data_IF_940437701926
#
_entry.id   IF_940437701926
#
_cell.length_a   1.000
_cell.length_b   1.000
_cell.length_c   1.000
_cell.angle_alpha   90.00
_cell.angle_beta   90.00
_cell.angle_gamma   90.00
#
_symmetry.space_group_name_H-M   'P 1'
#
loop_
_entity.id
_entity.type
_entity.pdbx_description
1 polymer ?
#
# COMPACT_ATOMS: atom_id res chain seq x y z
N UNK A 1 38.20 10.46 -50.86
CA UNK A 1 39.16 9.85 -50.02
C UNK A 1 39.15 11.05 -48.60
N UNK A 2 38.60 10.62 -47.80
CA UNK A 2 38.63 11.53 -46.25
C UNK A 2 37.36 10.42 -45.31
N UNK A 3 38.61 10.01 -44.57
CA UNK A 3 37.85 8.87 -43.49
C UNK A 3 37.36 10.15 -42.10
N UNK A 4 36.34 10.08 -41.55
CA UNK A 4 35.94 10.17 -40.40
C UNK A 4 35.74 9.43 -39.72
N UNK A 5 36.76 9.30 -38.60
CA UNK A 5 36.79 7.95 -37.32
C UNK A 5 35.66 8.31 -36.70
N UNK A 6 35.28 7.19 -36.61
CA UNK A 6 33.76 7.16 -35.80
C UNK A 6 34.53 7.74 -33.61
N UNK A 7 33.88 7.49 -32.68
CA UNK A 7 34.25 7.57 -31.33
C UNK A 7 33.75 6.03 -30.94
N UNK A 8 34.38 5.20 -30.64
CA UNK A 8 33.34 3.77 -30.26
C UNK A 8 33.32 3.48 -29.04
N UNK A 9 31.84 3.92 -28.92
CA UNK A 9 31.12 3.92 -27.75
C UNK A 9 31.48 2.48 -27.40
N UNK A 10 32.11 1.79 -27.14
CA UNK A 10 32.10 0.50 -26.11
C UNK A 10 32.62 0.79 -24.51
N UNK A 11 31.46 1.14 -24.21
CA UNK A 11 31.24 1.64 -22.94
C UNK A 11 30.53 -0.18 -22.04
N UNK A 12 31.06 -0.70 -21.34
CA UNK A 12 30.60 -1.89 -20.35
C UNK A 12 30.20 -1.31 -19.03
N UNK A 13 28.74 -0.94 -19.22
CA UNK A 13 28.13 -0.58 -18.00
C UNK A 13 27.43 -2.18 -17.65
N UNK A 14 27.42 -2.77 -16.72
CA UNK A 14 26.49 -4.07 -16.15
C UNK A 14 27.38 -5.06 -16.16
N UNK A 15 28.15 -5.06 -14.81
CA UNK A 15 28.87 -6.27 -14.48
C UNK A 15 29.09 -5.88 -12.94
N UNK A 16 28.67 -6.06 -11.68
CA UNK A 16 28.77 -6.12 -10.59
C UNK A 16 29.71 -4.94 -10.27
N UNK A 17 28.71 -3.53 -9.50
CA UNK A 17 29.38 -3.27 -8.61
C UNK A 17 28.90 -3.19 -7.06
N UNK A 18 29.77 -3.76 -6.44
CA UNK A 18 29.78 -4.02 -4.54
C UNK A 18 30.83 -2.53 -4.44
N UNK A 19 29.71 -1.39 -4.31
CA UNK A 19 30.40 -0.08 -3.88
C UNK A 19 29.24 0.82 -4.69
N UNK A 20 28.18 1.13 -4.55
CA UNK A 20 27.06 2.34 -4.33
C UNK A 20 27.81 2.80 -3.05
N UNK A 21 28.54 4.23 -2.92
CA UNK A 21 28.50 4.61 -1.40
C UNK A 21 27.65 5.35 -1.30
N UNK A 22 26.92 4.59 -0.62
CA UNK A 22 25.12 4.90 -0.30
C UNK A 22 25.47 6.46 1.02
N UNK A 23 24.80 7.40 0.43
CA UNK A 23 24.99 8.52 1.38
C UNK A 23 24.27 8.54 2.56
N UNK A 24 24.97 9.20 3.26
CA UNK A 24 24.17 8.63 5.10
C UNK A 24 23.35 9.17 5.53
N UNK A 25 22.52 10.19 4.46
CA UNK A 25 20.86 10.87 4.47
C UNK A 25 19.83 9.91 3.95
N UNK A 26 20.42 9.35 2.88
CA UNK A 26 19.83 7.86 1.80
C UNK A 26 19.57 6.72 3.10
N UNK A 27 20.24 6.33 3.33
CA UNK A 27 20.11 5.32 4.29
C UNK A 27 19.34 5.72 5.66
N UNK A 28 19.46 6.94 6.40
CA UNK A 28 18.45 7.71 7.29
C UNK A 28 16.96 7.88 6.63
N UNK A 29 16.51 7.78 5.72
CA UNK A 29 15.77 7.62 4.83
C UNK A 29 15.12 6.72 5.04
N UNK A 30 15.80 5.36 4.24
CA UNK A 30 15.39 4.02 4.43
C UNK A 30 15.27 3.70 5.85
N UNK A 31 15.58 3.90 6.77
CA UNK A 31 15.52 3.78 7.97
C UNK A 31 13.96 4.18 8.81
N UNK A 32 13.76 5.48 8.36
CA UNK A 32 12.51 6.04 8.48
C UNK A 32 11.25 5.54 7.71
N UNK A 33 11.63 5.30 6.56
CA UNK A 33 10.47 4.18 5.99
C UNK A 33 9.93 2.76 6.70
N UNK A 34 11.35 2.24 6.89
CA UNK A 34 11.27 1.14 7.98
C UNK A 34 10.40 1.36 9.15
N UNK A 35 10.70 2.19 10.10
CA UNK A 35 10.09 2.69 11.30
C UNK A 35 8.74 3.08 10.99
N UNK A 36 8.45 3.58 9.71
CA UNK A 36 6.89 3.95 9.69
C UNK A 36 6.07 3.05 9.17
N UNK A 37 6.82 1.93 8.12
CA UNK A 37 6.11 0.71 8.14
C UNK A 37 5.93 -0.32 8.84
N UNK A 38 6.58 -0.28 10.31
CA UNK A 38 6.57 -1.21 11.28
C UNK A 38 5.23 -0.50 11.84
N UNK A 39 5.24 1.01 12.34
CA UNK A 39 4.04 1.72 12.88
C UNK A 39 2.89 1.13 12.59
N UNK A 40 2.73 1.52 11.07
CA UNK A 40 1.46 0.80 10.26
C UNK A 40 0.99 0.08 10.39
N UNK A 41 2.06 -0.87 10.58
CA UNK A 41 1.75 -2.43 10.50
C UNK A 41 0.94 -2.78 12.42
N UNK A 42 1.67 -2.14 13.17
CA UNK A 42 1.02 -2.09 14.64
C UNK A 42 -0.29 -1.62 15.15
N UNK A 43 -0.53 -0.41 13.50
CA UNK A 43 -1.64 0.42 14.12
C UNK A 43 -2.77 -0.30 13.39
N UNK A 44 -2.84 -0.92 12.34
CA UNK A 44 -3.99 -1.14 11.33
C UNK A 44 -4.20 -2.85 11.51
N UNK A 45 -5.48 -3.23 11.90
CA UNK A 45 -6.21 -4.73 11.98
C UNK A 45 -5.69 -5.13 10.32
N UNK A 46 -5.32 -6.55 10.56
CA UNK A 46 -5.24 -6.75 9.07
C UNK A 46 -6.06 -7.19 7.97
N UNK A 47 -7.34 -6.99 8.38
CA UNK A 47 -9.07 -6.86 7.55
C UNK A 47 -8.78 -5.32 6.89
N UNK A 48 -8.76 -4.70 7.60
CA UNK A 48 -8.71 -3.07 7.23
C UNK A 48 -7.35 -2.71 6.00
N UNK A 49 -6.52 -3.48 6.60
CA UNK A 49 -4.99 -3.25 5.96
C UNK A 49 -5.67 -4.17 4.17
N UNK A 50 -6.31 -5.14 4.18
CA UNK A 50 -6.38 -6.34 3.29
C UNK A 50 -7.52 -5.27 2.20
N UNK A 51 -8.78 -4.60 3.41
CA UNK A 51 -9.40 -3.79 1.88
C UNK A 51 -8.70 -2.93 1.32
N UNK A 52 -7.91 -2.17 2.24
CA UNK A 52 -7.02 -1.13 1.64
C UNK A 52 -6.13 -1.76 0.47
N UNK A 53 -5.40 -2.42 0.63
CA UNK A 53 -4.38 -3.23 -0.70
C UNK A 53 -5.47 -3.68 -1.59
N UNK A 54 -6.71 -4.13 -1.50
CA UNK A 54 -7.60 -4.47 -2.73
C UNK A 54 -8.07 -3.06 -3.29
N UNK A 55 -8.19 -2.12 -2.35
CA UNK A 55 -8.66 -0.44 -3.15
C UNK A 55 -7.63 -0.09 -3.92
N UNK A 56 -6.28 0.12 -3.32
CA UNK A 56 -4.83 0.19 -4.28
C UNK A 56 -4.52 -0.79 -5.73
N UNK A 57 -4.85 -2.02 -4.86
CA UNK A 57 -4.76 -3.04 -6.37
C UNK A 57 -5.61 -2.14 -7.59
N UNK A 58 -6.79 -2.32 -7.05
CA UNK A 58 -8.19 -1.73 -8.40
C UNK A 58 -7.62 -0.10 -9.16
N UNK A 59 -7.22 0.48 -8.22
CA UNK A 59 -6.89 1.75 -8.97
C UNK A 59 -5.69 2.03 -9.36
N UNK A 60 -4.45 0.75 -8.97
CA UNK A 60 -3.39 0.80 -10.13
C UNK A 60 -3.53 -0.46 -11.19
N UNK A 61 -4.59 -0.99 -11.25
CA UNK A 61 -5.13 -1.73 -12.57
C UNK A 61 -4.83 -1.41 -13.72
N UNK A 62 -5.53 0.09 -14.29
CA UNK A 62 -5.04 0.53 -15.49
C UNK A 62 -3.47 0.37 -15.45
N UNK A 63 -2.80 0.70 -14.66
CA UNK A 63 -1.43 0.50 -15.01
C UNK A 63 -0.91 -0.39 -14.92
N UNK A 64 -1.42 -1.77 -14.71
CA UNK A 64 -1.09 -3.17 -14.25
C UNK A 64 -1.27 -3.89 -15.80
N UNK A 65 -2.69 -3.42 -15.95
CA UNK A 65 -2.96 -4.41 -17.42
C UNK A 65 -2.63 -3.98 -18.48
N UNK A 66 -2.23 -2.26 -18.93
CA UNK A 66 -1.33 -1.67 -20.26
C UNK A 66 -0.23 -2.61 -20.59
N UNK A 67 0.02 -3.65 -20.18
CA UNK A 67 1.48 -4.78 -20.17
C UNK A 67 1.16 -5.89 -19.36
N UNK A 68 0.02 -6.61 -19.37
CA UNK A 68 -0.57 -7.95 -19.39
C UNK A 68 0.10 -8.76 -19.96
N UNK A 69 1.26 -8.59 -21.11
CA UNK A 69 0.84 -9.70 -21.89
C UNK A 69 2.48 -10.48 -22.02
N UNK A 70 2.94 -10.43 -20.60
CA UNK A 70 4.02 -11.33 -20.50
C UNK A 70 4.02 -12.04 -18.89
N UNK A 71 3.38 -12.63 -18.58
CA UNK A 71 3.88 -13.63 -17.52
C UNK A 71 4.86 -14.74 -17.61
N UNK A 72 6.21 -14.16 -17.85
CA UNK A 72 7.55 -14.48 -17.64
C UNK A 72 7.41 -14.93 -16.22
N UNK A 73 7.70 -16.19 -15.27
CA UNK A 73 8.12 -16.32 -14.25
C UNK A 73 9.74 -16.00 -14.42
N UNK A 74 10.29 -14.99 -14.06
CA UNK A 74 11.35 -14.67 -13.44
C UNK A 74 11.61 -15.42 -12.35
N UNK A 75 12.46 -15.74 -12.28
CA UNK A 75 13.48 -16.42 -10.36
C UNK A 75 13.63 -15.09 -9.87
N UNK A 76 13.16 -15.09 -8.93
CA UNK A 76 13.12 -13.93 -7.61
C UNK A 76 14.70 -14.01 -7.87
N UNK A 77 15.15 -13.01 -7.49
CA UNK A 77 16.57 -12.98 -6.58
C UNK A 77 16.07 -13.29 -5.08
N UNK A 78 16.68 -14.45 -4.79
CA UNK A 78 15.92 -15.18 -3.60
C UNK A 78 17.51 -14.60 -2.58
N UNK A 79 18.47 -14.91 -3.51
CA UNK A 79 19.91 -15.39 -2.69
C UNK A 79 20.63 -13.92 -1.85
N UNK A 80 20.25 -12.76 -2.85
CA UNK A 80 20.74 -11.26 -2.28
C UNK A 80 20.04 -10.74 -0.78
N UNK A 81 18.80 -10.91 -0.76
CA UNK A 81 17.77 -10.49 0.66
C UNK A 81 17.61 -11.88 1.49
N UNK A 82 18.16 -13.28 1.48
CA UNK A 82 18.40 -14.08 2.73
C UNK A 82 19.10 -13.85 4.05
N UNK A 83 20.64 -13.06 3.63
CA UNK A 83 21.93 -12.49 4.46
C UNK A 83 20.70 -11.94 5.96
N UNK A 84 20.95 -12.60 6.64
CA UNK A 84 20.12 -11.41 7.83
C UNK A 84 21.21 -10.62 8.75
N UNK A 85 22.10 -10.69 8.04
CA UNK A 85 23.55 -9.80 8.22
C UNK A 85 23.69 -8.47 7.83
N UNK A 86 23.06 -8.99 6.78
CA UNK A 86 22.84 -7.16 5.84
C UNK A 86 22.18 -6.25 6.77
N UNK A 87 22.67 -4.89 6.54
CA UNK A 87 22.07 -3.87 6.89
C UNK A 87 20.85 -3.64 6.23
N UNK A 88 19.19 -3.60 6.82
CA UNK A 88 17.97 -3.74 6.24
C UNK A 88 17.70 -2.69 5.85
N UNK A 89 18.59 -0.82 6.01
CA UNK A 89 18.19 0.06 5.19
C UNK A 89 19.17 -0.03 3.90
N UNK A 90 19.84 -1.13 3.90
CA UNK A 90 20.89 -1.49 3.05
C UNK A 90 20.06 -2.24 1.58
N UNK A 91 19.47 -3.44 1.89
CA UNK A 91 18.88 -3.71 1.38
C UNK A 91 17.76 -3.20 1.00
N UNK A 92 16.98 -2.43 1.36
CA UNK A 92 15.69 -1.53 0.83
C UNK A 92 16.24 -0.38 -0.58
N UNK A 93 17.70 -0.02 0.03
CA UNK A 93 18.47 0.84 -1.09
C UNK A 93 18.08 -0.51 -2.41
N UNK A 94 18.98 -1.58 -2.19
CA UNK A 94 19.57 -2.52 -2.93
C UNK A 94 17.79 -2.58 -4.08
N UNK A 95 17.00 -3.37 -3.10
CA UNK A 95 15.87 -2.93 -4.17
C UNK A 95 15.01 -2.29 -4.68
N UNK A 96 15.33 -0.92 -4.51
CA UNK A 96 14.81 0.17 -5.05
C UNK A 96 15.79 0.45 -6.05
N UNK A 97 17.23 0.13 -6.27
CA UNK A 97 18.01 0.24 -7.15
C UNK A 97 17.72 -0.94 -8.14
N UNK A 98 17.34 -2.50 -7.70
CA UNK A 98 16.93 -3.47 -8.46
C UNK A 98 16.14 -3.01 -9.40
N UNK A 99 14.28 -2.48 -8.43
CA UNK A 99 13.60 -1.67 -9.71
C UNK A 99 14.14 -0.76 -10.62
N UNK A 100 14.73 -0.30 -10.63
CA UNK A 100 15.33 0.80 -11.47
C UNK A 100 16.13 -0.15 -12.65
N UNK A 101 16.70 -1.16 -12.33
CA UNK A 101 17.27 -1.77 -13.17
C UNK A 101 16.68 -2.85 -13.91
N UNK A 102 15.93 -3.40 -13.40
CA UNK A 102 14.55 -3.85 -13.83
C UNK A 102 13.84 -3.24 -15.13
N UNK A 103 13.45 -1.90 -15.02
CA UNK A 103 12.68 -0.85 -15.91
C UNK A 103 13.48 -0.46 -16.99
N UNK A 104 14.60 -0.18 -16.97
CA UNK A 104 15.97 -0.02 -17.93
C UNK A 104 16.21 -1.46 -18.38
N UNK A 105 16.14 -2.65 -18.15
CA UNK A 105 16.61 -3.69 -18.72
C UNK A 105 15.33 -4.40 -19.47
N UNK A 106 14.61 -4.64 -18.99
CA UNK A 106 13.56 -5.75 -19.39
C UNK A 106 12.13 -4.58 -20.10
N UNK A 107 11.60 -4.90 -21.45
CA UNK A 107 10.42 -4.27 -21.87
C UNK A 107 9.13 -5.10 -20.75
N UNK A 108 9.28 -5.17 -19.74
CA UNK A 108 8.07 -6.08 -19.08
C UNK A 108 7.50 -5.16 -18.60
N UNK A 109 7.08 -3.79 -18.57
CA UNK A 109 6.32 -2.86 -18.32
C UNK A 109 5.92 -2.56 -16.45
N UNK A 110 6.15 -1.70 -16.05
CA UNK A 110 6.24 -1.01 -15.24
C UNK A 110 5.04 -1.89 -13.73
N UNK A 111 3.86 -2.70 -14.45
CA UNK A 111 3.33 -2.96 -13.51
C UNK A 111 4.09 -4.16 -13.00
N UNK A 112 4.94 -5.14 -14.24
CA UNK A 112 5.08 -6.47 -14.18
C UNK A 112 6.27 -6.36 -13.24
N UNK A 113 7.25 -5.43 -12.95
CA UNK A 113 8.54 -4.99 -12.85
C UNK A 113 8.01 -4.95 -11.19
N UNK A 114 6.90 -4.12 -11.06
CA UNK A 114 6.35 -3.74 -9.58
C UNK A 114 6.17 -4.77 -8.93
N UNK A 115 5.34 -5.92 -9.45
CA UNK A 115 4.54 -7.28 -8.67
C UNK A 115 5.76 -8.05 -8.50
N UNK A 116 7.16 -7.96 -8.81
CA UNK A 116 8.58 -9.04 -8.79
C UNK A 116 8.44 -8.28 -7.71
N UNK A 117 8.96 -6.95 -7.25
CA UNK A 117 9.56 -6.24 -6.57
C UNK A 117 8.86 -5.93 -4.97
N UNK A 118 7.73 -6.17 -5.37
CA UNK A 118 6.62 -6.12 -4.28
C UNK A 118 6.64 -7.40 -3.15
N UNK A 119 6.84 -8.07 -3.61
CA UNK A 119 6.98 -9.87 -2.79
C UNK A 119 8.42 -9.42 -1.95
N UNK A 120 9.65 -8.69 -2.72
CA UNK A 120 10.67 -8.74 -1.81
C UNK A 120 10.54 -7.60 -0.83
N UNK A 121 9.82 -6.63 -0.65
CA UNK A 121 9.46 -4.88 0.03
C UNK A 121 8.73 -6.24 1.36
N UNK A 122 7.66 -6.92 0.57
CA UNK A 122 7.18 -7.74 1.85
C UNK A 122 7.54 -8.75 2.89
N UNK A 123 8.76 -9.37 2.29
CA UNK A 123 9.56 -9.93 2.85
C UNK A 123 10.71 -9.12 4.01
N UNK A 124 11.06 -7.66 3.32
CA UNK A 124 11.60 -6.36 4.28
C UNK A 124 10.57 -6.24 5.55
N UNK A 125 9.26 -6.73 5.69
CA UNK A 125 8.37 -6.29 6.73
C UNK A 125 7.48 -4.40 6.48
N UNK A 126 7.67 -4.15 5.06
CA UNK A 126 7.56 -3.04 4.93
C UNK A 126 5.79 -2.95 4.68
N UNK A 127 4.95 -3.94 4.28
CA UNK A 127 4.04 -4.16 3.74
C UNK A 127 3.37 -2.95 2.40
N UNK A 128 4.32 -3.69 1.02
CA UNK A 128 4.07 -2.71 -0.09
C UNK A 128 2.49 -2.34 -0.57
N UNK A 129 1.31 -3.28 0.10
CA UNK A 129 0.30 -3.52 -0.49
C UNK A 129 -0.18 -2.05 0.18
N UNK A 130 0.01 -1.25 1.41
CA UNK A 130 -0.90 -0.29 1.39
C UNK A 130 -0.12 1.06 0.95
N UNK A 131 0.66 1.04 -0.33
CA UNK A 131 1.25 2.33 -0.62
C UNK A 131 0.87 2.29 -1.80
N UNK A 132 0.74 3.55 -2.32
CA UNK A 132 0.81 3.48 -4.65
C UNK A 132 1.90 4.03 -5.01
N UNK A 133 3.07 3.38 -4.32
CA UNK A 133 4.08 3.59 -5.38
C UNK A 133 4.08 3.42 -7.33
N UNK A 134 3.49 2.44 -8.03
CA UNK A 134 2.95 2.55 -9.28
C UNK A 134 2.68 4.69 -10.18
N UNK A 135 1.85 5.27 -9.32
CA UNK A 135 1.67 6.15 -9.79
C UNK A 135 2.61 7.23 -9.46
N UNK A 136 3.31 7.05 -8.23
CA UNK A 136 4.52 8.02 -7.88
C UNK A 136 5.43 7.42 -9.17
N UNK A 137 5.82 6.28 -9.41
CA UNK A 137 6.81 6.09 -10.17
C UNK A 137 6.70 6.45 -11.64
N UNK A 138 5.58 6.19 -12.33
CA UNK A 138 4.83 6.78 -13.74
C UNK A 138 5.35 8.38 -14.02
N UNK A 139 5.66 9.46 -12.67
CA UNK A 139 5.99 10.78 -13.05
C UNK A 139 7.68 10.39 -12.90
N UNK A 140 8.05 9.64 -12.88
CA UNK A 140 9.78 9.74 -11.96
C UNK A 140 10.41 9.52 -13.32
N UNK A 141 10.22 8.71 -14.44
CA UNK A 141 10.36 8.66 -15.94
C UNK A 141 11.14 9.93 -16.66
N UNK A 142 9.81 10.79 -15.94
CA UNK A 142 10.21 12.00 -16.70
C UNK A 142 11.27 13.33 -16.54
N UNK A 143 12.04 12.66 -15.01
CA UNK A 143 13.12 13.67 -14.64
C UNK A 143 14.22 13.18 -15.21
N UNK A 144 15.32 13.79 -15.72
CA UNK A 144 16.47 13.60 -16.13
C UNK A 144 17.19 13.59 -14.85
N UNK A 145 17.45 12.89 -13.46
CA UNK A 145 18.04 12.91 -12.06
C UNK A 145 19.08 12.14 -12.67
N UNK A 146 20.28 12.37 -11.59
CA UNK A 146 21.10 11.07 -11.12
C UNK A 146 20.79 10.25 -10.36
N UNK A 147 21.42 8.84 -10.15
CA UNK A 147 20.79 7.73 -9.45
C UNK A 147 20.47 8.00 -7.74
N UNK A 148 21.55 9.04 -7.40
CA UNK A 148 21.26 9.23 -5.76
C UNK A 148 19.76 10.31 -5.57
N UNK A 149 19.95 10.86 -6.37
CA UNK A 149 18.63 11.97 -6.35
C UNK A 149 16.97 11.35 -6.68
N UNK A 150 17.34 10.40 -7.97
CA UNK A 150 16.24 9.77 -7.90
C UNK A 150 15.89 8.25 -6.43
N UNK A 151 16.92 7.70 -5.83
CA UNK A 151 16.60 6.86 -4.95
C UNK A 151 16.35 7.86 -3.77
N UNK A 152 16.33 9.30 -3.41
CA UNK A 152 16.22 10.17 -2.37
C UNK A 152 14.69 10.37 -2.49
N UNK A 153 14.34 10.66 -3.79
CA UNK A 153 12.78 10.76 -4.05
C UNK A 153 11.64 9.78 -3.90
N UNK A 154 12.63 8.73 -4.19
CA UNK A 154 11.60 7.26 -4.21
C UNK A 154 11.46 6.97 -2.45
N UNK A 155 12.10 7.19 -1.90
CA UNK A 155 12.30 7.04 -0.73
C UNK A 155 11.18 7.84 0.23
N UNK A 156 11.63 9.07 -0.62
CA UNK A 156 10.50 10.18 -0.06
C UNK A 156 8.63 9.75 -0.34
N UNK A 157 8.71 9.78 -1.71
CA UNK A 157 7.58 9.22 -1.75
C UNK A 157 6.90 8.21 -1.70
N UNK A 158 7.90 7.26 -1.21
CA UNK A 158 7.81 5.81 -0.12
C UNK A 158 7.07 6.44 1.45
N UNK A 159 7.46 7.03 1.84
CA UNK A 159 7.09 7.80 3.07
C UNK A 159 6.43 8.72 2.99
N UNK A 160 5.92 9.17 1.88
CA UNK A 160 5.26 10.33 2.15
C UNK A 160 3.79 9.27 2.21
N UNK A 161 3.58 8.21 1.16
CA UNK A 161 2.46 6.67 0.99
C UNK A 161 2.13 6.43 2.34
N UNK A 162 3.20 6.24 3.02
CA UNK A 162 3.35 5.68 4.33
C UNK A 162 2.28 6.53 5.52
N UNK A 163 2.96 7.66 5.56
CA UNK A 163 2.50 8.77 6.66
C UNK A 163 1.21 9.19 6.01
N UNK A 164 0.73 9.06 4.82
CA UNK A 164 -0.73 9.60 4.38
C UNK A 164 -1.88 8.28 5.22
N UNK A 165 -1.39 6.97 5.12
CA UNK A 165 -2.35 5.93 5.68
C UNK A 165 -2.24 6.25 7.01
N UNK A 166 -0.82 6.71 7.38
CA UNK A 166 -0.99 6.59 9.34
C UNK A 166 -1.73 7.64 9.85
N UNK A 167 -1.80 8.67 8.76
CA UNK A 167 -2.83 10.37 9.54
C UNK A 167 -4.31 9.53 9.40
N UNK A 168 -4.44 8.82 8.52
CA UNK A 168 -5.68 8.54 7.79
C UNK A 168 -6.30 7.65 8.86
N UNK A 169 -5.41 6.33 9.78
CA UNK A 169 -5.32 5.22 10.71
C UNK A 169 -5.29 5.56 12.22
N UNK A 170 -4.77 7.10 12.23
CA UNK A 170 -4.34 7.43 13.96
C UNK A 170 -6.34 7.78 14.24
N UNK A 171 -5.88 7.00 15.48
CA UNK A 171 -7.01 6.91 16.27
C UNK A 171 -8.21 7.82 16.43
N UNK A 172 -7.45 9.14 16.51
CA UNK A 172 -7.81 10.52 16.66
C UNK A 172 -8.80 11.38 15.14
N UNK A 173 -7.86 10.84 14.32
CA UNK A 173 -8.41 11.19 13.13
C UNK A 173 -9.49 10.27 12.45
N UNK A 174 -9.35 8.64 12.22
CA UNK A 174 -9.99 7.54 12.35
C UNK A 174 -11.84 8.02 12.79
N UNK A 175 -11.61 8.20 14.36
CA UNK A 175 -12.53 8.71 14.67
C UNK A 175 -13.58 9.71 14.32
N UNK A 176 -12.65 10.44 14.58
CA UNK A 176 -13.31 12.22 14.23
C UNK A 176 -14.30 11.68 12.52
N UNK A 177 -13.68 11.48 11.43
CA UNK A 177 -13.86 11.12 10.27
C UNK A 177 -14.72 9.93 9.96
N UNK A 178 -14.55 9.19 10.71
CA UNK A 178 -16.06 8.00 11.25
C UNK A 178 -17.51 8.49 11.35
N UNK A 179 -17.12 8.76 12.18
CA UNK A 179 -18.26 9.73 13.15
C UNK A 179 -19.01 10.90 12.33
N UNK A 180 -17.73 11.77 11.44
CA UNK A 180 -18.08 12.64 10.92
C UNK A 180 -18.98 12.10 9.47
N UNK A 181 -18.61 11.29 8.77
CA UNK A 181 -19.02 10.31 7.80
C UNK A 181 -20.66 10.16 7.92
N UNK A 182 -20.85 9.43 9.35
CA UNK A 182 -21.95 9.10 9.56
C UNK A 182 -23.01 9.66 10.26
N UNK A 183 -22.75 10.94 10.33
CA UNK A 183 -23.22 12.27 10.75
C UNK A 183 -23.72 12.86 9.46
N UNK A 184 -22.97 12.88 8.48
CA UNK A 184 -23.38 13.82 7.12
C UNK A 184 -23.30 12.86 5.85
N UNK A 185 -23.11 11.88 5.58
CA UNK A 185 -23.30 11.12 4.24
C UNK A 185 -24.50 10.80 3.77
N UNK A 186 -24.58 11.36 2.79
CA UNK A 186 -25.95 11.42 1.98
C UNK A 186 -26.63 10.04 1.55
N UNK A 187 -25.66 9.21 1.60
CA UNK A 187 -25.58 7.47 1.07
C UNK A 187 -26.51 7.33 2.50
N UNK A 188 -25.50 6.81 3.59
CA UNK A 188 -25.52 6.67 4.81
C UNK A 188 -27.26 6.99 4.92
N UNK A 189 -27.71 8.21 5.20
CA UNK A 189 -28.90 8.61 5.48
C UNK A 189 -29.76 8.26 4.35
N UNK A 190 -29.47 8.42 3.13
CA UNK A 190 -30.88 7.88 2.11
C UNK A 190 -30.94 6.00 2.41
N UNK A 191 -29.60 5.03 2.58
CA UNK A 191 -29.69 3.98 3.20
C UNK A 191 -30.80 3.85 4.36
N UNK A 192 -31.16 5.01 5.64
CA UNK A 192 -31.78 5.06 6.80
C UNK A 192 -30.56 3.94 7.65
N UNK A 193 -29.62 4.45 7.83
CA UNK A 193 -28.63 4.04 8.45
C UNK A 193 -28.10 5.24 9.46
N UNK A 194 -28.34 4.60 10.59
CA UNK A 194 -28.28 5.64 12.04
C UNK A 194 -27.33 6.13 12.26
N UNK A 195 -26.52 7.03 12.51
CA UNK A 195 -25.31 8.10 13.02
C UNK A 195 -25.07 7.38 14.00
N UNK A 196 -25.67 6.68 15.43
CA UNK A 196 -25.32 6.04 16.65
C UNK A 196 -24.56 4.64 16.00
N UNK A 197 -24.63 4.18 14.68
CA UNK A 197 -24.29 3.23 14.33
C UNK A 197 -22.06 3.16 13.58
N UNK A 198 -22.09 4.47 13.95
CA UNK A 198 -20.70 4.59 13.36
C UNK A 198 -19.61 4.40 14.88
N UNK A 199 -20.10 4.24 16.07
CA UNK A 199 -18.71 3.63 16.51
C UNK A 199 -18.85 2.30 16.83
N UNK A 200 -19.81 1.77 16.22
CA UNK A 200 -19.07 0.43 16.01
C UNK A 200 -18.59 -0.04 14.81
N UNK A 201 -18.96 0.81 13.38
CA UNK A 201 -18.48 0.56 12.54
C UNK A 201 -16.34 0.80 12.77
N UNK A 202 -16.38 2.00 13.26
CA UNK A 202 -14.83 2.41 14.43
C UNK A 202 -14.63 1.42 14.95
N UNK A 203 -15.10 0.78 15.78
CA UNK A 203 -14.86 -0.35 16.73
C UNK A 203 -14.55 -1.73 15.63
N UNK A 204 -15.26 -1.33 14.75
CA UNK A 204 -14.42 -2.95 13.48
C UNK A 204 -13.47 -2.85 13.00
N UNK A 205 -12.86 -1.57 12.30
CA UNK A 205 -12.39 -1.27 11.62
C UNK A 205 -11.11 -0.85 12.55
N UNK A 206 -11.12 -0.61 14.10
CA UNK A 206 -9.53 -0.85 14.91
C UNK A 206 -9.30 -2.20 15.05
N UNK A 207 -10.34 -2.90 15.95
CA UNK A 207 -10.26 -4.30 15.51
C UNK A 207 -10.27 -5.58 14.44
N UNK A 208 -10.39 -5.15 13.34
CA UNK A 208 -10.67 -6.17 12.24
C UNK A 208 -11.08 -6.87 12.15
N UNK A 209 -11.69 -7.38 13.13
CA UNK A 209 -12.54 -8.77 12.99
C UNK A 209 -13.15 -9.16 14.70
N UNK A 210 -14.66 -8.88 14.69
CA UNK A 210 -15.79 -9.63 15.70
C UNK A 210 -16.76 -10.48 15.66
N UNK A 211 -17.44 -11.34 16.49
CA UNK A 211 -18.74 -12.01 16.56
C UNK A 211 -19.93 -10.66 16.28
N UNK A 212 -20.44 -11.07 15.38
CA UNK A 212 -21.85 -10.24 15.09
C UNK A 212 -22.69 -9.90 16.04
N UNK A 213 -22.54 -10.72 17.06
CA UNK A 213 -23.56 -10.33 18.29
C UNK A 213 -22.85 -9.25 18.98
N UNK A 214 -21.36 -8.98 18.98
CA UNK A 214 -20.88 -8.43 19.65
C UNK A 214 -21.01 -6.90 18.92
N UNK A 215 -20.55 -7.09 17.44
CA UNK A 215 -21.00 -5.86 16.37
C UNK A 215 -22.25 -5.09 16.74
N UNK A 216 -23.59 -6.06 16.83
CA UNK A 216 -24.99 -5.14 17.61
C UNK A 216 -24.74 -4.69 18.84
N UNK A 217 -23.81 -5.20 19.73
CA UNK A 217 -24.41 -4.77 21.14
C UNK A 217 -23.38 -3.00 20.76
N UNK A 218 -22.42 -2.91 20.03
CA UNK A 218 -22.02 -1.68 20.41
C UNK A 218 -22.60 -0.80 19.50
N UNK A 219 -23.50 -1.04 18.37
CA UNK A 219 -24.57 -0.19 17.96
C UNK A 219 -25.69 0.63 19.04
N UNK A 220 -25.72 0.10 20.26
CA UNK A 220 -26.39 0.46 20.97
C UNK A 220 -27.89 0.77 20.86
N UNK A 221 -28.01 -0.47 19.71
CA UNK A 221 -29.53 -0.22 19.05
C UNK A 221 -30.09 -1.31 20.08
N UNK A 222 -31.48 -1.61 19.99
CA UNK A 222 -32.41 -2.84 19.97
C UNK A 222 -32.10 -4.17 19.40
N UNK A 223 -31.74 -5.46 19.95
CA UNK A 223 -31.66 -6.24 19.14
C UNK A 223 -32.31 -6.34 17.44
N UNK A 224 -33.80 -6.28 17.03
CA UNK A 224 -34.00 -6.17 16.03
C UNK A 224 -34.18 -5.09 14.98
N UNK A 225 -33.71 -3.76 15.73
CA UNK A 225 -33.19 -2.34 15.00
C UNK A 225 -31.58 -2.82 14.41
N UNK A 226 -30.64 -3.25 15.75
CA UNK A 226 -29.40 -4.18 15.29
C UNK A 226 -29.05 -4.49 13.87
N UNK A 227 -29.60 -5.82 14.03
CA UNK A 227 -29.98 -7.01 12.98
C UNK A 227 -30.12 -5.58 11.63
N UNK A 228 -31.26 -5.58 11.20
CA UNK A 228 -31.83 -4.22 10.13
C UNK A 228 -30.62 -3.15 9.78
N UNK A 229 -29.82 -3.31 11.19
CA UNK A 229 -28.99 -1.73 11.02
C UNK A 229 -27.69 -2.64 10.18
N UNK A 230 -27.38 -4.06 11.08
CA UNK A 230 -26.06 -4.60 10.37
C UNK A 230 -26.43 -5.47 8.45
N UNK A 231 -27.91 -5.72 8.13
CA UNK A 231 -27.90 -6.00 6.74
C UNK A 231 -27.59 -5.03 6.22
N UNK A 232 -28.35 -3.20 6.64
CA UNK A 232 -27.62 -1.82 5.81
C UNK A 232 -26.14 -2.08 5.50
N UNK A 233 -25.81 -1.90 6.89
CA UNK A 233 -24.32 -1.33 6.60
C UNK A 233 -24.10 -2.73 5.49
N UNK A 234 -23.93 -4.17 5.60
CA UNK A 234 -23.53 -5.30 4.27
C UNK A 234 -23.88 -4.92 3.21
N UNK A 235 -25.11 -4.50 2.97
CA UNK A 235 -25.29 -3.59 1.47
C UNK A 235 -24.48 -2.63 1.28
N UNK A 236 -24.28 -1.67 1.61
CA UNK A 236 -23.65 -0.44 1.76
C UNK A 236 -21.92 -0.61 1.69
N UNK A 237 -21.61 -2.46 1.70
CA UNK A 237 -19.99 -2.53 1.52
C UNK A 237 -19.56 -2.61 3.07
N UNK A 238 -19.94 -1.18 3.82
CA UNK A 238 -18.87 -1.41 5.20
C UNK A 238 -18.64 -2.62 6.37
N UNK A 239 -19.54 -3.47 6.32
CA UNK A 239 -19.52 -4.81 6.95
C UNK A 239 -19.78 -5.90 6.05
N UNK A 240 -18.96 -6.99 6.29
CA UNK A 240 -18.72 -8.39 5.61
C UNK A 240 -18.83 -9.52 6.30
N UNK A 241 -19.68 -10.59 6.25
CA UNK A 241 -19.53 -11.56 6.63
C UNK A 241 -18.02 -12.33 6.82
N UNK A 242 -17.39 -12.50 7.86
CA UNK A 242 -16.28 -13.39 7.81
C UNK A 242 -15.89 -14.50 7.03
N UNK A 243 -15.19 -14.22 6.04
CA UNK A 243 -15.22 -15.48 5.32
C UNK A 243 -13.76 -16.99 5.80
N UNK A 244 -13.59 -16.68 7.41
CA UNK A 244 -12.93 -17.62 8.09
C UNK A 244 -13.91 -18.39 9.16
N UNK A 245 -14.69 -17.20 9.65
CA UNK A 245 -15.20 -17.42 10.97
C UNK A 245 -16.70 -17.30 10.95
N UNK A 246 -17.83 -18.73 11.27
CA UNK A 246 -19.61 -18.67 10.85
C UNK A 246 -19.40 -17.47 12.24
N UNK A 247 -20.49 -16.30 11.69
CA UNK A 247 -21.27 -15.83 13.07
C UNK A 247 -20.19 -14.62 13.54
N UNK A 248 -19.07 -14.09 12.37
CA UNK A 248 -18.13 -13.20 13.00
C UNK A 248 -18.91 -12.53 11.47
N UNK A 249 -18.07 -11.08 12.08
CA UNK A 249 -18.14 -9.61 10.79
C UNK A 249 -16.89 -8.80 10.55
N UNK A 250 -16.63 -8.67 9.46
CA UNK A 250 -14.81 -8.01 9.25
C UNK A 250 -15.45 -6.58 8.92
N UNK A 251 -14.87 -5.71 8.40
CA UNK A 251 -14.79 -4.41 8.16
C UNK A 251 -14.84 -4.55 6.53
N UNK A 252 -16.00 -4.17 6.24
CA UNK A 252 -15.89 -3.42 4.21
C UNK A 252 -15.12 -2.45 4.09
N UNK A 253 -14.76 -1.82 3.36
CA UNK A 253 -13.98 -0.47 2.95
C UNK A 253 -13.90 -0.36 1.22
N UNK A 254 -15.25 0.20 1.52
CA UNK A 254 -16.19 0.54 -0.28
C UNK A 254 -15.19 1.82 -0.43
N UNK A 255 -15.07 1.90 -1.99
CA UNK A 255 -14.34 3.50 -2.65
C UNK A 255 -14.60 4.94 -1.65
N UNK A 256 -15.84 4.34 -1.81
CA UNK A 256 -16.45 5.72 -1.42
C UNK A 256 -16.52 6.30 -0.02
N UNK A 257 -16.33 5.12 1.19
CA UNK A 257 -16.10 5.46 2.46
C UNK A 257 -14.61 5.68 2.84
N UNK A 258 -13.70 4.86 2.06
CA UNK A 258 -12.42 5.05 2.13
C UNK A 258 -12.25 6.80 1.74
N UNK A 259 -12.44 7.18 0.74
CA UNK A 259 -12.61 8.60 0.53
C UNK A 259 -12.87 9.26 1.39
N UNK A 260 -13.99 9.29 2.32
CA UNK A 260 -14.58 10.12 3.26
C UNK A 260 -14.01 10.07 4.50
N UNK A 261 -12.88 8.90 5.18
CA UNK A 261 -12.27 8.63 5.74
C UNK A 261 -10.56 9.10 5.52
N UNK A 262 -10.80 9.73 4.45
CA UNK A 262 -9.11 10.03 3.70
C UNK A 262 -8.05 9.00 3.49
N UNK A 263 -8.60 7.79 3.32
CA UNK A 263 -7.44 6.73 3.27
C UNK A 263 -7.21 6.38 2.04
N UNK A 264 -7.47 6.94 0.75
CA UNK A 264 -7.07 6.99 -0.75
C UNK A 264 -7.29 8.20 -1.49
#
# INVERSE_FOLDING_TARGET
>A
MSQHSSPSTGGNYWGASPSLFIPPYILARAEKLASKAAELKGLIAPQPARCLAKLFEAADAPLTQVWGSTEQRGSAPQDTLADSAIDPRRRIVALLSLYDQSLISEPIGYGAAWTNIRHSFALLGLNPHLWRLPRAISRWNQMHAGEVELLEYKLTTCIEEVDHILDAFNRKNLRERVLQSFSNSKLLMDAGVSATTGPAVLNLLILGSQPSSEFRTFTGLRIIEAEKELTRLKGLGLVEASSRRDGWVEPGLPPWFAEEIGAI
#
